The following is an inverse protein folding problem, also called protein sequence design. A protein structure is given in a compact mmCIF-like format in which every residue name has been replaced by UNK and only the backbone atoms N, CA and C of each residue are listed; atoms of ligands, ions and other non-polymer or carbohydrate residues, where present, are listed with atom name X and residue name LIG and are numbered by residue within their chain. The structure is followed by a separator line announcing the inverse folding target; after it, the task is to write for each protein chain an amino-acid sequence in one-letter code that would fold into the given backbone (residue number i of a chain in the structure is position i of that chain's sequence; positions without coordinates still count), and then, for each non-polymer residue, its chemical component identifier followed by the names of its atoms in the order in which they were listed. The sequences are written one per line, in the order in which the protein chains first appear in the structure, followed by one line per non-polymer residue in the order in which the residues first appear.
data_IF_231270917195
#
_entry.id   IF_231270917195
#
_cell.length_a   1.000
_cell.length_b   1.000
_cell.length_c   1.000
_cell.angle_alpha   90.00
_cell.angle_beta   90.00
_cell.angle_gamma   90.00
#
_symmetry.space_group_name_H-M   'P 1'
#
loop_
_entity.id
_entity.type
_entity.pdbx_description
1 polymer ?
#
# COMPACT_ATOMS: atom_id res chain seq x y z
N UNK A 1 -2.12 -2.08 14.91
CA UNK A 1 -1.76 -1.89 13.19
C UNK A 1 -1.32 -0.42 13.87
N UNK A 2 -0.82 0.49 13.14
CA UNK A 2 -0.44 1.87 12.73
C UNK A 2 -1.47 2.20 12.45
N UNK A 3 -1.78 4.12 12.90
CA UNK A 3 -2.88 4.58 12.01
C UNK A 3 -1.74 5.89 11.24
N UNK A 4 -2.09 5.66 10.29
CA UNK A 4 -1.65 6.81 9.38
C UNK A 4 -2.09 7.52 8.53
N UNK A 5 -1.86 8.85 8.17
CA UNK A 5 -2.53 9.90 6.99
C UNK A 5 -2.10 9.48 5.94
N UNK A 6 -2.83 9.73 5.02
CA UNK A 6 -2.84 9.41 3.37
C UNK A 6 -1.88 9.92 3.08
N UNK A 7 -1.01 11.53 3.67
CA UNK A 7 -0.34 11.90 2.89
C UNK A 7 1.29 11.03 3.53
N UNK A 8 1.29 10.50 4.94
CA UNK A 8 1.93 10.19 4.82
C UNK A 8 2.57 8.57 4.24
N UNK A 9 1.49 7.87 3.57
CA UNK A 9 1.38 6.43 3.33
C UNK A 9 2.94 6.53 2.20
N UNK A 10 3.13 7.57 1.17
CA UNK A 10 4.50 7.51 0.54
C UNK A 10 5.94 7.20 0.93
N UNK A 11 6.08 8.06 2.37
CA UNK A 11 7.09 7.96 3.33
C UNK A 11 7.36 6.87 4.28
N UNK A 12 6.22 6.31 4.39
CA UNK A 12 5.95 4.91 5.22
C UNK A 12 6.52 4.05 3.99
N UNK A 13 5.90 3.88 3.14
CA UNK A 13 6.63 2.96 2.16
C UNK A 13 7.95 3.25 1.94
N UNK A 14 8.10 3.76 1.37
CA UNK A 14 9.79 4.58 1.18
C UNK A 14 10.82 3.74 2.14
N UNK A 15 10.37 3.92 3.08
CA UNK A 15 11.12 3.61 4.18
C UNK A 15 11.51 2.30 4.82
N UNK A 16 9.93 1.74 4.47
CA UNK A 16 9.96 0.12 4.79
C UNK A 16 11.29 -0.53 3.45
N UNK A 17 10.70 0.15 2.21
CA UNK A 17 11.25 -0.55 1.18
C UNK A 17 13.03 -0.67 1.17
N UNK A 18 13.39 0.30 2.24
CA UNK A 18 14.96 0.28 2.44
C UNK A 18 15.64 -0.39 3.42
N UNK A 19 14.60 -0.51 4.29
CA UNK A 19 14.52 -1.67 5.76
C UNK A 19 14.25 -2.54 5.29
N UNK A 20 14.08 -2.98 4.50
CA UNK A 20 13.76 -4.62 4.76
C UNK A 20 13.92 -5.29 2.91
N UNK A 21 14.63 -6.54 2.70
CA UNK A 21 14.75 -7.00 1.55
C UNK A 21 13.03 -7.29 0.76
N UNK A 22 12.65 -7.93 1.60
CA UNK A 22 11.15 -8.09 1.81
C UNK A 22 10.61 -8.10 2.68
N UNK A 23 9.06 -7.76 2.03
CA UNK A 23 8.58 -6.86 3.02
C UNK A 23 6.61 -7.54 2.71
N UNK A 24 5.82 -7.40 3.16
CA UNK A 24 4.35 -7.65 3.26
C UNK A 24 3.68 -6.37 3.84
N UNK A 25 3.70 -5.12 3.03
CA UNK A 25 2.72 -3.76 3.83
C UNK A 25 1.00 -3.90 3.44
N UNK A 26 0.21 -3.31 4.34
CA UNK A 26 -1.03 -3.55 4.26
C UNK A 26 -1.17 -2.17 4.60
N UNK A 27 -2.69 -1.57 3.59
CA UNK A 27 -3.12 -0.70 4.24
C UNK A 27 -4.92 -0.93 4.03
N UNK A 28 -5.32 -0.65 5.52
CA UNK A 28 -6.78 -0.56 5.45
C UNK A 28 -7.50 0.38 5.74
N UNK A 29 -9.05 0.26 5.36
CA UNK A 29 -10.30 1.54 6.27
C UNK A 29 -10.24 0.74 7.52
N UNK A 30 -11.23 1.85 8.26
CA UNK A 30 -11.85 0.98 9.80
C UNK A 30 -12.98 0.47 9.57
N UNK A 31 -13.25 0.03 8.52
CA UNK A 31 -14.08 -1.12 8.83
C UNK A 31 -13.35 -2.22 8.34
N UNK A 32 -12.26 -2.42 7.48
CA UNK A 32 -11.88 -3.56 6.63
C UNK A 32 -12.54 -3.71 5.53
N UNK A 33 -13.15 -3.23 4.71
CA UNK A 33 -13.86 -3.26 3.67
C UNK A 33 -13.26 -2.82 2.26
N UNK A 34 -12.22 -1.90 2.56
CA UNK A 34 -11.12 -1.52 1.74
C UNK A 34 -9.44 -2.10 2.06
N UNK A 35 -9.20 -2.83 1.09
CA UNK A 35 -8.14 -3.15 1.17
C UNK A 35 -6.37 -2.69 0.05
N UNK A 36 -5.17 -2.30 0.78
CA UNK A 36 -4.31 -2.49 -0.32
C UNK A 36 -3.07 -3.15 0.39
N UNK A 37 -2.64 -4.37 -0.57
CA UNK A 37 -1.38 -4.92 -0.09
C UNK A 37 -0.47 -4.78 -1.20
N UNK A 38 1.12 -4.20 -0.76
CA UNK A 38 2.19 -4.33 -1.48
C UNK A 38 2.90 -5.05 -0.61
N UNK A 39 3.43 -6.51 -1.62
CA UNK A 39 4.66 -7.53 -1.11
C UNK A 39 5.72 -7.12 -1.90
N UNK A 40 6.79 -6.83 -1.38
CA UNK A 40 8.13 -6.54 -1.60
C UNK A 40 8.29 -7.91 -1.81
N UNK A 41 9.54 -8.39 -3.35
CA UNK A 41 10.12 -9.46 -3.45
C UNK A 41 11.63 -9.06 -3.59
N UNK A 42 12.62 -10.11 -3.86
CA UNK A 42 13.81 -9.82 -3.69
C UNK A 42 14.10 -9.07 -4.87
N UNK A 43 13.35 -8.98 -5.72
CA UNK A 43 13.52 -8.31 -7.53
C UNK A 43 12.35 -8.28 -8.19
N UNK A 44 11.31 -8.11 -7.59
CA UNK A 44 9.62 -6.95 -8.04
C UNK A 44 9.27 -6.92 -6.55
N UNK A 45 7.87 -5.69 -7.45
CA UNK A 45 7.09 -6.05 -6.52
C UNK A 45 5.73 -6.46 -6.85
N UNK A 46 4.84 -7.15 -6.02
CA UNK A 46 3.32 -7.15 -5.98
C UNK A 46 2.44 -6.50 -5.54
N UNK A 47 1.15 -5.62 -6.55
CA UNK A 47 0.96 -4.98 -5.68
C UNK A 47 -1.35 -5.62 -6.12
N UNK A 48 -1.86 -5.69 -5.18
CA UNK A 48 -3.19 -6.19 -4.55
C UNK A 48 -3.96 -5.45 -3.89
N UNK A 49 -5.52 -4.82 -4.47
CA UNK A 49 -6.00 -3.76 -3.90
C UNK A 49 -7.63 -5.01 -3.62
N UNK A 50 -8.47 -4.59 -2.77
CA UNK A 50 -9.34 -4.99 -2.66
C UNK A 50 -10.43 -4.26 -1.98
N UNK A 51 -11.36 -3.31 -2.32
CA UNK A 51 -12.72 -2.41 -1.97
C UNK A 51 -13.28 -2.07 -3.38
N UNK A 52 -13.49 -0.55 -3.49
CA UNK A 52 -14.11 -0.26 -5.10
C UNK A 52 -13.52 -0.69 -6.18
N UNK A 53 -12.31 -1.08 -6.49
CA UNK A 53 -11.82 -1.51 -7.26
C UNK A 53 -10.85 -3.16 -6.93
N UNK A 54 -11.26 -4.27 -7.71
CA UNK A 54 -9.93 -5.14 -7.78
C UNK A 54 -8.61 -5.21 -8.86
N UNK A 55 -7.97 -5.05 -7.99
CA UNK A 55 -6.37 -4.90 -9.11
C UNK A 55 -5.78 -5.65 -8.37
N UNK A 56 -4.69 -6.61 -9.42
CA UNK A 56 -3.81 -7.09 -8.94
C UNK A 56 -2.50 -7.21 -9.94
N UNK A 57 -1.48 -7.00 -9.64
CA UNK A 57 -0.40 -6.51 -10.24
C UNK A 57 0.97 -7.40 -9.89
N UNK A 58 1.61 -7.91 -10.55
CA UNK A 58 2.78 -8.47 -10.95
C UNK A 58 4.35 -8.12 -11.65
N UNK A 59 5.16 -8.29 -11.14
CA UNK A 59 6.52 -7.86 -11.74
C UNK A 59 6.71 -6.36 -11.63
N UNK A 60 6.19 -5.83 -10.92
CA UNK A 60 6.18 -4.33 -10.81
C UNK A 60 7.36 -3.84 -10.65
N UNK A 61 8.09 -2.80 -11.08
CA UNK A 61 9.58 -2.13 -10.27
C UNK A 61 8.93 -0.85 -9.34
N UNK A 62 10.04 -0.20 -8.40
CA UNK A 62 9.67 0.67 -7.13
C UNK A 62 8.95 1.65 -7.79
N UNK A 63 9.12 2.21 -8.89
CA UNK A 63 8.40 3.66 -9.67
C UNK A 63 6.95 3.06 -10.05
N UNK A 64 6.93 1.75 -10.04
CA UNK A 64 4.96 1.66 -10.89
C UNK A 64 4.39 1.50 -9.81
N UNK A 65 5.07 0.49 -8.63
CA UNK A 65 4.46 0.28 -8.01
C UNK A 65 3.95 1.53 -6.68
N UNK A 66 4.83 2.76 -6.40
CA UNK A 66 4.96 3.54 -5.32
C UNK A 66 3.49 4.74 -6.24
N UNK A 67 3.88 5.10 -8.03
CA UNK A 67 2.73 5.58 -8.51
C UNK A 67 1.67 5.13 -8.36
N UNK A 68 1.36 3.53 -8.09
CA UNK A 68 0.10 3.04 -8.58
C UNK A 68 -0.60 3.09 -6.82
N UNK A 69 0.11 3.34 -6.09
CA UNK A 69 -0.27 3.28 -4.53
C UNK A 69 -0.57 4.58 -4.54
N UNK A 70 -0.14 5.50 -4.73
CA UNK A 70 -0.54 7.25 -4.07
C UNK A 70 -1.53 7.37 -5.67
N UNK A 71 -1.73 6.76 -6.38
CA UNK A 71 -3.16 6.69 -7.11
C UNK A 71 -4.32 5.98 -6.73
N UNK A 72 -4.13 4.94 -6.29
CA UNK A 72 -4.86 4.15 -5.69
C UNK A 72 -5.64 4.22 -3.91
N UNK A 73 -4.51 5.22 -3.54
CA UNK A 73 -4.78 5.52 -2.39
C UNK A 73 -6.46 7.09 -2.48
N UNK A 74 -6.33 7.69 -3.39
CA UNK A 74 -7.38 8.80 -3.62
C UNK A 74 -8.75 7.86 -3.91
N UNK A 75 -8.17 6.77 -4.67
CA UNK A 75 -9.88 5.90 -4.79
C UNK A 75 -10.38 5.45 -3.77
N UNK A 76 -9.66 4.64 -3.13
CA UNK A 76 -9.99 3.49 -1.93
C UNK A 76 -10.57 4.52 -0.60
N UNK A 77 -9.28 5.35 -0.43
CA UNK A 77 -9.32 6.37 1.28
C UNK A 77 -9.63 7.83 0.71
N UNK A 78 -10.69 8.00 -0.01
CA UNK A 78 -10.69 9.58 -0.44
C UNK A 78 -10.98 10.85 0.58
N UNK A 79 -11.78 9.98 1.36
CA UNK A 79 -12.20 10.85 2.79
C UNK A 79 -11.76 10.82 3.79
N UNK A 80 -10.46 9.53 3.67
CA UNK A 80 -9.68 8.84 5.01
C UNK A 80 -8.65 9.84 5.61
N UNK A 81 -9.27 10.16 6.75
CA UNK A 81 -8.10 10.90 7.67
C UNK A 81 -7.31 10.12 8.47
N UNK A 82 -8.11 8.67 8.56
CA UNK A 82 -7.04 7.42 8.93
C UNK A 82 -6.68 6.18 8.68
N UNK A 83 -6.12 6.24 8.17
CA UNK A 83 -5.62 5.03 7.26
C UNK A 83 -4.45 3.52 8.33
N UNK A 84 -5.20 2.62 8.63
CA UNK A 84 -4.73 1.86 9.53
C UNK A 84 -3.27 0.99 8.62
N UNK A 85 -2.38 1.18 8.88
CA UNK A 85 -1.13 -0.07 8.42
C UNK A 85 -0.37 -0.79 9.48
N UNK A 86 -0.05 -1.95 8.34
CA UNK A 86 0.62 -2.90 9.05
C UNK A 86 1.90 -3.30 8.16
N UNK A 87 2.68 -3.90 8.44
CA UNK A 87 3.90 -4.16 8.04
C UNK A 87 4.57 -5.49 8.61
N UNK A 88 4.91 -6.36 7.48
CA UNK A 88 5.54 -7.82 8.30
C UNK A 88 6.58 -8.18 7.49
#
# INVERSE_FOLDING_TARGET
MKVVSRTAVRVQLEKSFKAYSSCHATWTNYKQDRRIDIIKNKDDFVYRESGFERIRKKNLNKAKVMNLVQKQMEVEFPNSKKIYYLIK
#
